data_IF_954500445379
#
_entry.id   IF_954500445379
#
_cell.length_a   1.000
_cell.length_b   1.000
_cell.length_c   1.000
_cell.angle_alpha   90.00
_cell.angle_beta   90.00
_cell.angle_gamma   90.00
#
_symmetry.space_group_name_H-M   'P 1'
#
loop_
_entity.id
_entity.type
_entity.pdbx_description
1 polymer ?
#
# COMPACT_ATOMS: atom_id res chain seq x y z
N UNK A 1 -20.69 -8.55 2.99
CA UNK A 1 -19.58 -8.55 3.73
C UNK A 1 -18.40 -6.59 3.78
N UNK A 2 -18.09 -6.93 5.03
CA UNK A 2 -17.46 -5.27 4.80
C UNK A 2 -16.31 -5.06 4.28
N UNK A 3 -16.26 -4.45 2.93
CA UNK A 3 -15.10 -4.36 2.09
C UNK A 3 -14.33 -3.18 2.44
N UNK A 4 -12.66 -3.60 3.00
CA UNK A 4 -11.54 -2.25 3.27
C UNK A 4 -11.22 -2.11 1.57
N UNK A 5 -10.72 -0.89 1.64
CA UNK A 5 -10.15 -0.37 0.54
C UNK A 5 -8.72 0.35 1.33
N UNK A 6 -7.81 0.15 1.48
CA UNK A 6 -6.83 1.24 1.74
C UNK A 6 -6.19 2.22 0.53
N UNK A 7 -6.03 3.36 0.49
CA UNK A 7 -6.24 4.36 -0.44
C UNK A 7 -4.52 4.78 -0.39
N UNK A 8 -3.53 4.53 0.82
CA UNK A 8 -2.37 4.99 0.97
C UNK A 8 -2.07 6.08 1.99
N UNK A 9 -1.31 6.25 2.90
CA UNK A 9 -0.59 7.06 4.24
C UNK A 9 -2.31 6.48 5.31
N UNK A 10 -2.77 7.43 5.69
CA UNK A 10 -3.81 7.56 6.65
C UNK A 10 -5.16 7.22 5.76
N UNK A 11 -5.32 7.44 4.56
CA UNK A 11 -6.62 7.59 3.57
C UNK A 11 -7.36 6.05 3.92
N UNK A 12 -8.37 5.38 3.93
CA UNK A 12 -9.23 3.97 3.40
C UNK A 12 -10.62 4.41 3.44
N UNK A 13 -11.16 3.24 2.76
CA UNK A 13 -12.56 3.49 2.80
C UNK A 13 -13.20 2.19 3.76
N UNK A 14 -14.33 2.50 3.97
CA UNK A 14 -14.84 0.90 4.36
C UNK A 14 -16.47 1.46 4.07
N UNK A 15 -16.63 -0.01 3.53
CA UNK A 15 -18.16 -0.24 3.29
C UNK A 15 -19.17 -1.33 3.90
N UNK A 16 -19.94 -0.96 4.49
CA UNK A 16 -20.48 -1.54 4.91
C UNK A 16 -21.38 -2.90 4.05
N UNK A 17 -21.91 -3.69 4.34
CA UNK A 17 -22.59 -4.92 3.56
C UNK A 17 -24.08 -4.12 2.80
N UNK A 18 -24.18 -3.09 3.86
CA UNK A 18 -25.29 -2.51 3.20
C UNK A 18 -25.11 -1.35 2.66
N UNK A 19 -23.78 -1.14 2.02
CA UNK A 19 -23.39 -0.19 0.98
C UNK A 19 -23.04 0.97 1.61
N UNK A 20 -23.37 1.27 3.16
CA UNK A 20 -22.77 2.60 3.63
C UNK A 20 -21.16 2.95 3.21
N UNK A 21 -21.24 4.12 3.52
CA UNK A 21 -19.80 4.59 2.60
C UNK A 21 -18.66 5.43 3.86
N UNK A 22 -17.73 4.95 4.36
CA UNK A 22 -17.23 5.61 5.66
C UNK A 22 -15.77 6.01 5.24
N UNK A 23 -14.86 7.09 5.12
CA UNK A 23 -13.75 7.50 4.48
C UNK A 23 -13.12 7.76 5.88
N UNK A 24 -11.84 7.67 5.94
CA UNK A 24 -11.30 7.98 7.18
C UNK A 24 -9.97 8.63 6.34
N UNK A 25 -9.38 9.82 6.84
CA UNK A 25 -8.63 10.81 6.70
C UNK A 25 -8.39 10.91 4.97
N UNK A 26 -9.54 11.16 4.06
CA UNK A 26 -9.47 11.46 3.26
C UNK A 26 -8.26 12.12 2.26
N UNK A 27 -7.27 11.65 1.40
CA UNK A 27 -6.28 12.57 1.30
C UNK A 27 -5.69 12.25 -0.13
N UNK A 28 -4.96 10.84 0.41
CA UNK A 28 -3.72 10.30 -0.74
C UNK A 28 -4.31 9.60 -1.13
N UNK A 29 -3.61 8.69 -2.44
CA UNK A 29 -4.54 7.56 -3.00
C UNK A 29 -4.79 7.97 -4.41
N UNK A 30 -5.52 6.74 -4.64
CA UNK A 30 -6.39 6.46 -6.25
C UNK A 30 -8.26 6.25 -5.70
N UNK A 31 -8.58 6.25 -6.41
CA UNK A 31 -10.03 5.29 -6.24
C UNK A 31 -10.94 6.32 -4.81
N UNK A 32 -11.70 7.51 -5.60
CA UNK A 32 -12.41 8.15 -4.75
C UNK A 32 -14.11 8.05 -5.48
N UNK A 33 -14.09 6.66 -5.64
CA UNK A 33 -15.47 6.63 -7.17
C UNK A 33 -16.27 6.87 -6.63
N UNK A 34 -16.74 6.72 -4.79
CA UNK A 34 -17.71 6.80 -4.12
C UNK A 34 -18.06 7.80 -3.00
N UNK A 35 -19.50 7.95 -3.07
CA UNK A 35 -19.53 9.11 -2.36
C UNK A 35 -19.80 8.76 -0.92
N UNK A 36 -19.38 9.70 0.21
CA UNK A 36 -19.14 8.96 1.36
C UNK A 36 -20.43 9.36 2.02
N UNK A 37 -20.97 8.55 3.01
CA UNK A 37 -21.96 9.14 4.11
C UNK A 37 -21.44 9.38 5.12
N UNK A 38 -19.80 8.94 5.47
CA UNK A 38 -19.50 9.06 6.84
C UNK A 38 -18.11 9.70 6.35
N UNK A 39 -17.43 10.98 6.50
CA UNK A 39 -16.31 11.08 6.53
C UNK A 39 -15.55 11.35 7.80
N UNK A 40 -14.70 10.56 8.40
CA UNK A 40 -14.18 10.56 10.18
C UNK A 40 -12.48 10.98 9.58
N UNK A 41 -12.46 12.47 10.17
CA UNK A 41 -11.09 12.97 10.40
C UNK A 41 -10.89 12.53 11.58
N UNK A 42 -9.30 12.33 11.74
CA UNK A 42 -8.97 11.54 13.16
C UNK A 42 -7.52 12.49 12.93
N UNK A 43 -7.13 13.35 12.44
CA UNK A 43 -6.22 14.13 12.53
C UNK A 43 -6.33 15.73 12.34
N UNK A 44 -5.60 16.42 13.02
CA UNK A 44 -6.40 17.74 12.97
C UNK A 44 -6.04 18.60 11.47
N UNK A 45 -5.38 17.62 10.52
CA UNK A 45 -5.35 18.54 9.07
C UNK A 45 -6.18 18.88 8.36
N UNK A 46 -6.95 20.06 8.09
CA UNK A 46 -7.99 20.43 7.82
C UNK A 46 -7.52 20.73 6.37
N UNK A 47 -8.01 19.68 5.48
CA UNK A 47 -7.62 19.53 4.55
C UNK A 47 -8.68 19.29 3.68
N UNK A 48 -8.91 20.18 1.99
CA UNK A 48 -10.17 20.40 1.14
C UNK A 48 -10.55 19.23 0.26
N UNK A 49 -11.67 18.65 1.19
CA UNK A 49 -12.61 17.45 0.78
C UNK A 49 -12.77 17.56 -0.52
N UNK A 50 -13.03 18.95 -1.22
CA UNK A 50 -13.78 19.43 -2.75
C UNK A 50 -13.44 18.48 -3.73
N UNK A 51 -11.86 18.91 -3.56
CA UNK A 51 -11.02 18.21 -4.78
C UNK A 51 -11.54 16.71 -4.98
N UNK A 52 -11.84 16.11 -4.08
CA UNK A 52 -12.02 14.49 -4.09
C UNK A 52 -13.19 14.13 -4.24
N UNK A 53 -14.20 15.41 -4.55
CA UNK A 53 -15.65 15.07 -4.96
C UNK A 53 -16.41 13.99 -4.58
N UNK A 54 -16.18 13.60 -3.18
CA UNK A 54 -16.97 12.69 -2.45
C UNK A 54 -18.46 13.22 -1.41
N UNK A 55 -17.91 14.47 -0.97
CA UNK A 55 -18.89 14.73 -0.42
C UNK A 55 -20.49 14.55 -0.90
N UNK A 56 -21.60 15.06 -0.05
CA UNK A 56 -22.71 15.34 -0.81
C UNK A 56 -23.67 15.85 0.15
N UNK A 57 -24.80 16.72 0.31
CA UNK A 57 -25.55 17.60 1.47
C UNK A 57 -26.10 16.78 2.19
N UNK A 58 -25.53 15.74 2.45
CA UNK A 58 -26.18 14.51 3.26
C UNK A 58 -24.75 13.91 3.85
N UNK A 59 -23.68 13.93 3.83
CA UNK A 59 -22.49 13.27 4.26
C UNK A 59 -22.16 13.94 5.60
N UNK A 60 -22.16 12.98 6.43
CA UNK A 60 -21.37 13.70 8.39
C UNK A 60 -20.36 13.56 8.10
N UNK A 61 -19.47 14.82 8.56
CA UNK A 61 -18.04 14.89 8.54
C UNK A 61 -18.06 15.04 10.07
N UNK A 62 -16.99 13.89 10.76
CA UNK A 62 -16.64 13.84 11.88
C UNK A 62 -15.10 14.34 12.19
N UNK A 63 -14.84 14.91 13.36
CA UNK A 63 -13.73 15.13 14.19
C UNK A 63 -13.12 15.38 15.50
N UNK A 64 -12.69 15.59 16.12
CA UNK A 64 -11.90 15.11 17.25
C UNK A 64 -12.71 16.61 18.36
N UNK A 65 -13.69 17.35 17.29
CA UNK A 65 -14.32 18.69 18.28
C UNK A 65 -16.01 18.22 18.02
N UNK A 66 -16.01 17.31 16.70
CA UNK A 66 -17.53 17.24 17.00
C UNK A 66 -17.73 15.83 17.14
N UNK A 67 -16.88 14.97 18.05
CA UNK A 67 -16.44 13.61 18.77
C UNK A 67 -15.85 13.76 19.88
N UNK A 68 -16.64 13.49 21.27
CA UNK A 68 -15.97 13.97 22.16
C UNK A 68 -15.21 12.42 23.16
N UNK A 69 -14.20 12.20 23.51
CA UNK A 69 -13.63 11.14 24.06
C UNK A 69 -14.91 10.46 24.51
N UNK A 70 -14.96 8.70 24.33
CA UNK A 70 -16.51 7.92 25.31
C UNK A 70 -17.37 8.16 24.55
N UNK A 71 -17.64 9.28 23.21
CA UNK A 71 -19.14 9.33 22.62
C UNK A 71 -19.00 8.33 21.52
N UNK A 72 -20.20 7.96 21.06
CA UNK A 72 -20.48 7.28 20.48
C UNK A 72 -21.51 8.03 19.33
N UNK A 73 -21.21 8.02 18.06
CA UNK A 73 -21.65 8.21 16.74
C UNK A 73 -22.46 7.19 16.09
N UNK A 74 -24.18 6.81 16.42
CA UNK A 74 -24.17 5.55 15.38
C UNK A 74 -25.24 6.37 13.52
N UNK A 75 -24.52 6.00 12.67
CA UNK A 75 -25.27 6.22 11.10
C UNK A 75 -25.21 5.01 10.46
N UNK A 76 -26.59 4.35 10.10
CA UNK A 76 -27.01 3.41 9.67
C UNK A 76 -26.64 2.26 10.16
N UNK A 77 -25.58 1.89 9.73
CA UNK A 77 -25.08 0.59 10.49
C UNK A 77 -23.45 0.55 11.02
N UNK A 78 -23.27 1.84 10.74
CA UNK A 78 -22.07 1.89 11.47
C UNK A 78 -21.84 2.46 12.80
N UNK A 79 -21.13 2.02 13.91
CA UNK A 79 -20.78 3.18 14.99
C UNK A 79 -19.64 3.86 14.97
N UNK A 80 -19.28 4.69 15.39
CA UNK A 80 -18.28 5.40 15.66
C UNK A 80 -18.09 5.92 17.38
N UNK A 81 -17.21 5.50 18.09
CA UNK A 81 -16.68 5.48 19.32
C UNK A 81 -15.56 6.28 19.40
N UNK A 82 -14.79 7.42 19.95
CA UNK A 82 -13.41 7.85 20.23
C UNK A 82 -13.41 7.73 21.29
N UNK A 83 -12.50 6.58 21.49
CA UNK A 83 -11.74 6.26 22.60
C UNK A 83 -10.85 7.32 23.04
N UNK A 84 -9.95 7.84 22.49
CA UNK A 84 -8.31 8.85 22.82
C UNK A 84 -8.83 9.37 22.22
N UNK A 85 -7.47 10.28 21.91
CA UNK A 85 -6.90 11.30 21.17
C UNK A 85 -6.07 10.72 20.03
N UNK A 86 -6.89 11.26 19.16
CA UNK A 86 -6.58 10.64 17.66
C UNK A 86 -7.13 9.23 17.28
N UNK A 87 -8.06 8.69 18.18
CA UNK A 87 -7.97 6.96 18.27
C UNK A 87 -9.45 6.72 18.42
N UNK A 88 -9.91 6.24 17.27
CA UNK A 88 -11.70 5.83 17.36
C UNK A 88 -11.50 4.53 17.10
N UNK A 89 -13.32 3.89 17.65
CA UNK A 89 -13.23 2.57 17.16
C UNK A 89 -14.66 2.60 16.37
N UNK A 90 -14.61 1.94 15.38
CA UNK A 90 -15.58 1.67 14.40
C UNK A 90 -16.14 0.42 14.26
N UNK A 91 -17.39 0.24 14.57
CA UNK A 91 -18.12 -0.82 14.60
C UNK A 91 -19.06 -0.94 13.15
N UNK A 92 -18.75 -1.96 12.52
CA UNK A 92 -19.47 -2.56 11.39
C UNK A 92 -19.80 -3.76 10.48
N UNK A 93 -20.98 -4.07 10.59
CA UNK A 93 -21.48 -5.38 10.70
C UNK A 93 -21.00 -6.15 11.90
N UNK A 94 -20.37 -7.30 11.64
CA UNK A 94 -19.58 -8.29 12.36
C UNK A 94 -18.37 -7.57 12.96
N UNK A 95 -17.88 -6.36 12.60
CA UNK A 95 -16.38 -6.39 13.01
C UNK A 95 -15.85 -5.15 13.44
N UNK A 96 -15.10 -5.23 14.39
CA UNK A 96 -14.77 -3.97 15.41
C UNK A 96 -13.27 -3.89 14.44
N UNK A 97 -13.06 -2.77 14.24
CA UNK A 97 -11.75 -1.80 13.48
C UNK A 97 -11.29 -0.82 14.39
N UNK A 98 -10.16 -0.65 15.31
CA UNK A 98 -9.39 0.39 15.69
C UNK A 98 -8.62 1.48 14.86
N UNK A 99 -8.70 2.30 14.97
CA UNK A 99 -7.86 3.68 14.50
C UNK A 99 -6.99 4.16 15.18
N UNK A 100 -5.62 3.65 15.20
CA UNK A 100 -4.32 4.18 16.17
C UNK A 100 -4.44 6.05 15.71
N UNK A 101 -4.23 6.78 16.82
CA UNK A 101 -3.27 7.68 16.87
C UNK A 101 -1.77 7.40 16.64
N UNK A 102 -0.83 8.60 17.01
CA UNK A 102 0.30 8.08 17.63
C UNK A 102 0.88 7.70 18.43
N UNK A 103 -0.40 8.53 19.59
CA UNK A 103 0.40 7.69 21.45
C UNK A 103 -0.60 6.38 21.37
N UNK A 104 0.34 6.30 22.62
CA UNK A 104 -0.06 4.88 23.36
C UNK A 104 -1.99 5.02 23.66
N UNK A 105 -2.67 3.88 23.58
CA UNK A 105 -3.59 3.79 23.97
C UNK A 105 -4.17 2.70 24.62
N UNK A 106 -5.10 2.46 25.40
CA UNK A 106 -5.77 1.37 26.71
C UNK A 106 -6.75 0.55 25.77
N UNK A 107 -6.72 -0.56 25.05
CA UNK A 107 -7.38 -1.56 24.80
C UNK A 107 -7.65 -3.16 25.28
N UNK A 108 -8.72 -3.29 25.49
CA UNK A 108 -9.12 -4.79 25.54
C UNK A 108 -8.75 -6.07 24.73
N UNK A 109 -7.86 -5.24 23.69
CA UNK A 109 -7.57 -6.19 22.36
C UNK A 109 -8.23 -6.99 21.59
N UNK A 110 -9.56 -6.78 21.78
CA UNK A 110 -10.91 -7.48 21.36
C UNK A 110 -11.20 -7.18 20.02
N UNK A 111 -10.85 -6.42 19.37
CA UNK A 111 -10.82 -5.66 18.61
C UNK A 111 -10.40 -6.33 16.97
N UNK A 112 -10.80 -6.56 15.75
CA UNK A 112 -10.67 -7.79 14.97
C UNK A 112 -9.54 -7.25 13.94
N UNK A 113 -9.34 -6.09 13.74
CA UNK A 113 -8.47 -4.93 13.25
C UNK A 113 -8.05 -3.74 13.74
N UNK A 114 -6.78 -3.52 14.20
CA UNK A 114 -6.43 -2.26 14.12
C UNK A 114 -5.31 -1.40 13.24
N UNK A 115 -5.81 -0.43 12.68
CA UNK A 115 -5.04 0.58 11.76
C UNK A 115 -3.81 1.07 12.54
N UNK A 116 -2.59 0.78 12.43
CA UNK A 116 -1.36 1.62 13.37
C UNK A 116 -0.71 2.55 12.74
N UNK A 117 -0.23 3.98 13.14
CA UNK A 117 0.21 4.86 12.34
C UNK A 117 1.71 4.57 12.41
N UNK A 118 2.87 4.04 11.42
CA UNK A 118 3.89 3.83 11.80
C UNK A 118 5.00 4.72 12.02
N UNK A 119 5.07 5.44 11.29
CA UNK A 119 6.12 6.61 11.22
C UNK A 119 5.40 7.80 12.73
N UNK A 120 6.88 8.05 13.78
CA UNK A 120 6.37 8.88 14.38
C UNK A 120 6.06 8.46 15.47
N UNK A 121 5.63 7.34 15.71
CA UNK A 121 4.34 6.61 16.71
C UNK A 121 5.28 6.15 17.83
N UNK A 122 4.29 6.29 18.81
CA UNK A 122 4.86 6.22 20.41
C UNK A 122 4.51 4.82 20.76
N UNK A 123 3.94 4.23 19.65
CA UNK A 123 3.02 2.52 20.42
C UNK A 123 4.77 1.36 20.57
N UNK A 124 5.10 1.03 20.90
CA UNK A 124 6.10 -0.08 20.87
C UNK A 124 5.17 -0.88 20.12
N UNK A 125 6.18 -2.07 19.23
CA UNK A 125 5.61 -3.27 18.85
C UNK A 125 5.54 -4.35 19.32
N UNK A 126 5.89 -4.62 20.77
CA UNK A 126 5.24 -4.99 22.10
C UNK A 126 3.27 -4.91 21.98
N UNK A 127 3.07 -3.74 22.43
CA UNK A 127 1.69 -3.04 22.40
C UNK A 127 0.75 -3.10 21.13
N UNK A 128 1.98 -2.89 19.78
CA UNK A 128 1.32 -3.20 18.72
C UNK A 128 0.44 -4.64 18.94
N UNK A 129 1.22 -5.84 19.20
CA UNK A 129 0.34 -7.18 19.19
C UNK A 129 -0.76 -7.55 19.86
N UNK A 130 -1.18 -6.60 20.73
CA UNK A 130 -2.05 -6.59 22.05
C UNK A 130 -3.08 -5.64 21.47
N UNK A 131 -2.92 -4.89 20.27
CA UNK A 131 -4.08 -3.44 20.07
C UNK A 131 -5.59 -4.42 19.49
N UNK A 132 -5.41 -5.54 18.93
CA UNK A 132 -6.87 -6.07 17.79
C UNK A 132 -5.71 -7.59 17.59
N UNK A 133 -6.55 -8.25 16.86
CA UNK A 133 -6.39 -9.43 16.36
C UNK A 133 -5.63 -9.67 15.28
N UNK A 134 -5.54 -8.11 14.16
CA UNK A 134 -4.82 -8.32 13.33
C UNK A 134 -4.59 -6.74 13.39
N UNK A 135 -3.19 -6.19 13.20
CA UNK A 135 -3.06 -4.66 12.79
C UNK A 135 -2.48 -4.62 11.34
N UNK A 136 -3.26 -3.48 10.69
CA UNK A 136 -2.80 -3.17 9.21
C UNK A 136 -1.56 -1.68 9.68
N UNK A 137 -0.53 -1.53 9.19
CA UNK A 137 0.62 -1.00 9.52
C UNK A 137 -0.10 0.07 8.23
N UNK A 138 0.10 2.08 8.88
CA UNK A 138 -0.43 2.67 7.58
C UNK A 138 0.52 4.01 8.37
N UNK A 139 0.62 5.16 7.25
CA UNK A 139 1.24 6.26 7.64
C UNK A 139 2.99 5.51 7.28
N UNK A 140 3.50 4.79 6.28
CA UNK A 140 4.80 4.20 6.52
C UNK A 140 5.70 5.28 5.69
N UNK A 141 5.40 6.54 4.91
CA UNK A 141 6.16 6.90 4.30
C UNK A 141 5.59 8.28 4.33
N UNK A 142 6.67 9.19 4.16
CA UNK A 142 6.75 10.83 4.57
C UNK A 142 6.55 11.23 2.92
N UNK A 143 6.57 10.53 1.99
CA UNK A 143 6.47 11.38 0.79
C UNK A 143 5.89 10.20 -0.03
N UNK A 144 6.13 8.75 0.21
CA UNK A 144 4.74 8.08 -0.19
C UNK A 144 3.90 7.71 -0.50
N UNK A 145 3.02 7.10 -1.09
CA UNK A 145 1.22 6.05 -0.33
C UNK A 145 1.57 5.10 0.25
N UNK A 146 3.41 4.56 -0.02
CA UNK A 146 3.31 3.37 1.12
C UNK A 146 4.75 2.92 1.14
N UNK A 147 5.24 2.66 2.47
CA UNK A 147 6.75 1.97 2.23
C UNK A 147 6.70 0.39 2.89
N UNK A 148 6.66 -0.33 1.65
CA UNK A 148 7.33 -1.72 1.92
C UNK A 148 8.35 -2.22 2.73
N UNK A 149 9.09 -1.36 2.96
CA UNK A 149 10.03 -1.97 3.63
C UNK A 149 10.05 -1.62 5.14
N UNK A 150 9.28 -0.15 5.58
CA UNK A 150 8.98 0.12 6.87
C UNK A 150 7.96 -1.46 7.82
N UNK A 151 6.74 -1.09 6.38
CA UNK A 151 5.46 -2.23 6.89
C UNK A 151 5.96 -3.61 7.07
N UNK A 152 7.02 -4.05 6.21
CA UNK A 152 7.43 -5.29 6.12
C UNK A 152 8.38 -5.68 7.72
N UNK A 153 9.31 -4.55 7.86
CA UNK A 153 10.62 -4.55 8.99
C UNK A 153 9.93 -4.36 10.55
N UNK A 154 8.46 -4.27 10.61
CA UNK A 154 7.68 -4.23 11.72
C UNK A 154 7.68 -5.55 12.23
N UNK A 155 8.37 -6.01 13.80
CA UNK A 155 8.54 -7.56 14.28
C UNK A 155 7.44 -7.45 15.25
N UNK A 156 6.35 -7.82 14.50
CA UNK A 156 4.37 -7.87 15.05
C UNK A 156 3.80 -8.99 14.39
N UNK A 157 3.84 -10.13 15.38
CA UNK A 157 3.57 -11.41 14.24
C UNK A 157 1.93 -11.47 13.48
N UNK A 158 0.79 -10.69 14.35
CA UNK A 158 -0.04 -10.46 13.59
C UNK A 158 -0.41 -9.58 12.67
N UNK A 159 0.28 -9.13 12.43
CA UNK A 159 0.55 -7.72 10.95
C UNK A 159 -0.24 -8.13 9.90
N UNK A 160 -1.09 -7.38 9.20
CA UNK A 160 -1.86 -7.85 7.94
C UNK A 160 -1.39 -6.78 6.92
N UNK A 161 -0.33 -6.73 6.39
CA UNK A 161 0.14 -5.28 5.36
C UNK A 161 -0.91 -5.46 4.08
N UNK A 162 -1.28 -4.39 3.94
CA UNK A 162 -2.57 -3.95 2.70
C UNK A 162 -1.88 -3.10 2.03
N UNK A 163 -1.36 -3.19 0.71
CA UNK A 163 -1.58 -2.37 -0.78
C UNK A 163 -2.56 -0.98 -0.71
N UNK A 164 -1.74 0.27 -1.20
CA UNK A 164 -2.65 0.93 -1.68
C UNK A 164 -3.46 0.64 -2.73
N UNK A 165 -4.65 0.88 -3.21
CA UNK A 165 -5.65 0.41 -3.75
C UNK A 165 -6.43 -0.74 -3.91
N UNK A 166 -5.76 -1.33 -2.43
CA UNK A 166 -6.03 -3.41 -2.66
C UNK A 166 -7.35 -3.40 -1.73
N UNK A 167 -8.52 -3.81 -2.14
CA UNK A 167 -9.61 -4.01 -1.90
C UNK A 167 -9.38 -5.08 -1.06
N UNK A 168 -9.89 -5.81 0.16
CA UNK A 168 -10.50 -7.06 0.98
C UNK A 168 -11.62 -6.83 1.56
N UNK A 169 -12.15 -7.95 1.62
CA UNK A 169 -13.46 -8.39 2.48
C UNK A 169 -12.91 -8.99 3.63
N UNK A 170 -13.12 -8.09 5.17
CA UNK A 170 -12.31 -8.22 6.54
C UNK A 170 -13.14 -9.84 7.03
N UNK A 171 -13.74 -10.11 6.33
CA UNK A 171 -14.68 -11.40 6.57
C UNK A 171 -13.95 -13.07 6.39
N UNK A 172 -12.91 -12.70 5.46
CA UNK A 172 -11.82 -14.00 4.69
C UNK A 172 -11.03 -13.90 5.42
N UNK A 173 -10.88 -15.11 6.08
CA UNK A 173 -9.27 -15.31 6.56
C UNK A 173 -8.26 -15.67 5.65
N UNK A 174 -8.48 -15.35 4.29
CA UNK A 174 -7.22 -15.88 3.42
C UNK A 174 -6.72 -14.10 2.70
N UNK A 175 -6.99 -13.06 3.87
CA UNK A 175 -6.12 -11.72 3.15
C UNK A 175 -4.30 -12.49 3.17
N UNK A 176 -4.09 -12.61 1.36
CA UNK A 176 -2.71 -12.35 1.60
C UNK A 176 -1.59 -12.44 2.35
N UNK A 177 -1.03 -13.55 2.67
CA UNK A 177 -0.18 -13.20 4.13
C UNK A 177 0.86 -12.66 3.52
N UNK A 178 1.79 -11.20 3.38
CA UNK A 178 2.57 -11.20 2.66
C UNK A 178 4.22 -11.63 3.83
N UNK A 179 3.82 -12.33 5.21
CA UNK A 179 5.12 -12.46 5.83
C UNK A 179 5.54 -13.70 5.60
N UNK A 180 5.09 -14.87 4.63
CA UNK A 180 6.02 -15.66 3.38
C UNK A 180 6.90 -15.16 2.73
N UNK A 181 6.42 -13.93 1.84
CA UNK A 181 6.92 -13.37 1.16
C UNK A 181 8.06 -11.73 2.10
N UNK A 182 8.12 -11.73 3.15
CA UNK A 182 9.15 -11.42 3.80
C UNK A 182 10.75 -11.54 3.92
N UNK A 183 10.99 -12.64 3.76
CA UNK A 183 11.90 -13.31 3.82
C UNK A 183 13.03 -13.05 2.77
N UNK A 184 12.32 -12.98 1.11
CA UNK A 184 12.61 -12.84 -0.01
C UNK A 184 12.59 -11.49 -0.43
N UNK A 185 10.90 -10.65 -0.50
CA UNK A 185 10.87 -9.56 -0.62
C UNK A 185 11.31 -8.21 -0.04
N UNK A 186 11.55 -8.49 1.09
CA UNK A 186 12.52 -7.42 2.45
C UNK A 186 14.07 -7.37 1.79
N UNK A 187 14.80 -8.42 1.33
CA UNK A 187 16.60 -8.07 1.06
C UNK A 187 16.14 -7.85 -0.27
N UNK A 188 15.34 -7.89 -1.07
CA UNK A 188 15.09 -7.55 -2.61
C UNK A 188 14.86 -5.62 -2.34
N UNK A 189 13.74 -5.67 -2.14
CA UNK A 189 13.46 -4.02 -1.82
C UNK A 189 14.56 -3.27 -1.26
N UNK A 190 15.39 -3.91 0.20
CA UNK A 190 16.21 -3.30 0.61
C UNK A 190 17.71 -2.90 -0.13
N UNK A 191 17.69 -3.97 -1.07
CA UNK A 191 18.89 -4.08 -1.94
C UNK A 191 18.63 -3.24 -3.32
N UNK A 192 17.56 -3.41 -3.97
CA UNK A 192 17.09 -2.58 -5.02
C UNK A 192 17.16 -1.17 -4.70
N UNK A 193 16.38 -0.44 -3.64
CA UNK A 193 16.35 0.65 -3.20
C UNK A 193 18.09 1.59 -2.58
N UNK A 194 18.81 0.39 -2.09
CA UNK A 194 20.22 0.71 -1.98
C UNK A 194 21.19 1.27 -3.34
N UNK A 195 20.92 0.12 -4.19
CA UNK A 195 21.73 0.26 -5.32
C UNK A 195 20.98 1.09 -7.01
N UNK A 196 19.88 0.49 -6.61
CA UNK A 196 18.77 1.56 -8.14
C UNK A 196 17.86 2.77 -7.27
N UNK A 197 18.53 3.38 -5.99
CA UNK A 197 17.13 4.14 -5.90
C UNK A 197 15.97 3.69 -6.06
N UNK A 198 15.40 2.90 -6.23
CA UNK A 198 14.15 2.39 -6.70
C UNK A 198 13.09 2.27 -5.20
N UNK A 199 11.90 3.15 -5.85
CA UNK A 199 11.42 3.43 -4.56
C UNK A 199 10.25 1.86 -5.49
N UNK A 200 9.20 1.34 -4.84
CA UNK A 200 7.76 0.61 -5.11
C UNK A 200 6.81 2.15 -4.51
N UNK A 201 5.99 2.00 -6.13
CA UNK A 201 4.86 2.39 -6.16
C UNK A 201 3.95 1.60 -5.46
N UNK A 202 3.57 0.49 -6.31
CA UNK A 202 1.87 -0.44 -5.94
C UNK A 202 2.78 -2.13 -6.46
N UNK A 203 2.08 -3.07 -5.67
CA UNK A 203 2.37 -4.38 -5.74
C UNK A 203 1.16 -5.36 -5.30
N UNK A 204 0.78 -5.06 -6.09
CA UNK A 204 -1.24 -5.62 -6.56
C UNK A 204 -0.28 -7.47 -7.13
N UNK A 205 -1.61 -8.33 -7.18
CA UNK A 205 -1.49 -9.50 -7.58
C UNK A 205 -1.05 -9.33 -8.95
N UNK A 206 -0.11 -10.00 -9.21
CA UNK A 206 0.50 -10.09 -10.78
C UNK A 206 0.79 -8.92 -11.44
N UNK A 207 0.83 -7.73 -10.69
CA UNK A 207 0.87 -6.30 -11.24
C UNK A 207 2.14 -5.23 -10.05
N UNK A 208 2.63 -4.82 -10.46
CA UNK A 208 3.96 -3.88 -9.78
C UNK A 208 4.32 -3.04 -10.53
N UNK A 209 4.69 -2.01 -9.83
CA UNK A 209 4.94 -0.84 -10.46
C UNK A 209 5.84 -0.13 -9.28
N UNK A 210 7.40 0.90 -10.31
CA UNK A 210 8.05 1.31 -9.30
C UNK A 210 8.39 2.59 -10.29
N UNK A 211 9.54 3.07 -9.00
CA UNK A 211 10.41 4.41 -9.69
C UNK A 211 11.75 4.01 -9.27
N UNK A 212 12.58 4.84 -10.27
CA UNK A 212 13.74 4.50 -10.05
C UNK A 212 14.56 5.98 -10.32
N UNK A 213 15.16 6.44 -9.32
CA UNK A 213 16.20 8.04 -9.53
C UNK A 213 17.10 7.58 -10.45
N UNK A 214 17.51 8.31 -11.27
CA UNK A 214 18.42 8.37 -12.19
C UNK A 214 20.04 9.40 -11.79
N UNK A 215 21.04 8.88 -11.44
CA UNK A 215 21.87 9.20 -10.74
C UNK A 215 22.74 9.80 -11.91
N UNK A 216 24.22 10.64 -11.52
CA UNK A 216 25.32 10.75 -12.66
C UNK A 216 26.27 9.35 -12.58
N UNK A 217 25.91 8.04 -11.34
CA UNK A 217 26.40 6.51 -11.42
C UNK A 217 25.90 5.92 -12.72
N UNK A 218 24.79 6.45 -13.13
CA UNK A 218 23.76 5.51 -13.94
C UNK A 218 24.19 5.52 -15.45
N UNK A 219 24.68 7.15 -15.35
CA UNK A 219 24.86 7.19 -16.82
C UNK A 219 26.35 6.99 -17.37
N UNK A 220 26.09 6.42 -18.78
CA UNK A 220 27.50 6.25 -20.18
C UNK A 220 27.90 7.22 -20.38
N UNK A 221 29.45 7.06 -20.93
CA UNK A 221 29.85 8.03 -21.37
C UNK A 221 29.00 8.73 -22.87
N UNK A 222 28.28 8.22 -23.15
CA UNK A 222 27.15 8.82 -24.38
C UNK A 222 25.93 9.62 -23.57
N UNK A 223 26.32 9.73 -22.21
CA UNK A 223 24.71 11.05 -21.64
C UNK A 223 23.91 10.13 -21.31
N UNK A 224 23.67 8.84 -21.86
CA UNK A 224 22.55 7.97 -21.57
C UNK A 224 22.54 6.87 -20.07
N UNK A 225 21.70 6.25 -20.08
CA UNK A 225 21.25 5.53 -18.92
C UNK A 225 22.05 4.25 -18.90
N UNK A 226 23.00 3.68 -18.57
CA UNK A 226 23.61 2.04 -18.79
C UNK A 226 22.29 1.39 -19.01
N UNK A 227 22.43 1.01 -19.93
CA UNK A 227 21.35 -0.45 -20.60
C UNK A 227 21.11 -1.50 -18.76
N UNK A 228 22.26 -2.35 -18.51
CA UNK A 228 22.68 -3.07 -17.66
C UNK A 228 21.89 -2.47 -16.12
N UNK A 229 21.57 -1.19 -15.97
CA UNK A 229 21.09 -0.56 -15.14
C UNK A 229 19.19 -0.79 -15.61
N UNK A 230 18.92 -0.33 -16.43
CA UNK A 230 17.57 -0.07 -16.97
C UNK A 230 17.04 -1.76 -16.96
N UNK A 231 18.12 -2.40 -17.87
CA UNK A 231 17.79 -4.49 -17.95
C UNK A 231 17.22 -4.75 -15.75
N UNK A 232 18.00 -4.41 -15.26
CA UNK A 232 17.96 -4.65 -13.37
C UNK A 232 16.91 -4.53 -12.97
N UNK A 233 16.87 -2.65 -13.30
CA UNK A 233 15.73 -2.51 -12.47
C UNK A 233 14.07 -3.27 -13.25
N UNK A 234 14.25 -3.38 -14.42
CA UNK A 234 13.03 -4.34 -15.08
C UNK A 234 12.95 -5.46 -14.36
N UNK A 235 14.26 -6.20 -13.93
CA UNK A 235 14.28 -7.74 -13.65
C UNK A 235 13.49 -7.78 -12.02
N UNK A 236 13.98 -6.69 -11.34
CA UNK A 236 13.70 -6.48 -9.92
C UNK A 236 11.99 -6.26 -10.14
N UNK A 237 11.82 -5.40 -10.83
CA UNK A 237 9.92 -5.04 -10.51
C UNK A 237 9.32 -6.52 -11.49
N UNK A 238 9.73 -7.01 -11.97
CA UNK A 238 9.41 -8.39 -12.44
C UNK A 238 9.20 -9.41 -11.53
N UNK A 239 10.27 -9.58 -10.86
CA UNK A 239 10.34 -10.39 -10.38
C UNK A 239 9.66 -10.12 -8.40
N UNK A 240 9.31 -8.62 -8.28
CA UNK A 240 8.21 -8.35 -7.22
C UNK A 240 7.33 -8.22 -7.93
N UNK A 241 6.59 -8.42 -8.82
CA UNK A 241 5.49 -8.86 -9.81
C UNK A 241 5.67 -10.68 -9.60
N UNK A 242 5.94 -11.05 -9.71
CA UNK A 242 6.29 -12.69 -9.72
C UNK A 242 6.02 -13.69 -8.41
N UNK A 243 6.53 -12.37 -7.50
CA UNK A 243 6.51 -12.30 -6.08
C UNK A 243 4.71 -12.52 -5.23
N UNK A 244 4.35 -10.92 -6.09
CA UNK A 244 3.24 -10.61 -5.87
C UNK A 244 2.22 -11.59 -6.53
N UNK A 245 2.18 -12.27 -7.63
CA UNK A 245 1.42 -13.89 -7.78
C UNK A 245 1.67 -14.58 -7.21
N UNK A 246 1.96 -14.94 -6.05
CA UNK A 246 2.35 -16.40 -5.37
C UNK A 246 3.51 -17.29 -5.59
N UNK A 247 4.27 -16.56 -7.11
CA UNK A 247 5.13 -17.17 -7.14
C UNK A 247 6.48 -17.52 -6.79
N UNK A 248 7.21 -18.13 -6.25
CA UNK A 248 8.80 -18.56 -5.68
C UNK A 248 9.92 -19.10 -6.72
N UNK A 249 11.10 -18.73 -7.10
CA UNK A 249 12.38 -19.22 -7.69
C UNK A 249 12.82 -18.43 -8.59
N UNK A 250 13.60 -18.65 -9.87
CA UNK A 250 14.55 -18.01 -10.25
C UNK A 250 13.83 -17.17 -11.61
N UNK A 251 14.56 -16.23 -12.14
CA UNK A 251 14.44 -15.80 -13.66
C UNK A 251 15.28 -16.74 -14.67
N UNK A 252 14.76 -17.23 -15.58
CA UNK A 252 15.08 -18.53 -16.29
C UNK A 252 15.29 -18.21 -17.63
N UNK A 253 14.86 -17.10 -18.02
CA UNK A 253 15.19 -16.38 -18.90
C UNK A 253 14.71 -14.82 -19.60
N UNK A 254 15.15 -13.69 -19.93
CA UNK A 254 14.84 -12.59 -20.43
C UNK A 254 15.02 -12.42 -21.82
N UNK A 255 14.13 -11.36 -22.35
CA UNK A 255 13.95 -10.47 -23.06
C UNK A 255 14.22 -8.87 -23.05
N UNK A 256 14.97 -7.75 -23.76
CA UNK A 256 14.45 -6.68 -23.55
C UNK A 256 15.14 -5.97 -24.67
N UNK A 257 14.03 -5.14 -25.03
CA UNK A 257 14.45 -4.04 -25.71
C UNK A 257 14.41 -2.96 -25.33
N UNK A 258 15.54 -2.19 -25.94
CA UNK A 258 15.67 -0.40 -25.67
C UNK A 258 15.03 0.08 -26.95
N UNK A 259 13.87 0.73 -26.79
CA UNK A 259 13.17 1.26 -27.73
C UNK A 259 13.77 2.92 -27.93
N UNK A 260 14.07 3.96 -27.14
CA UNK A 260 14.13 5.25 -27.06
C UNK A 260 15.13 5.48 -25.69
N UNK A 261 16.19 6.47 -26.46
CA UNK A 261 17.55 7.57 -25.46
C UNK A 261 16.36 7.48 -24.32
N UNK A 262 17.32 7.43 -23.48
CA UNK A 262 16.98 7.61 -21.83
C UNK A 262 18.26 9.11 -21.60
N UNK A 263 18.95 9.87 -22.66
CA UNK A 263 19.22 11.32 -22.43
C UNK A 263 18.11 12.04 -21.60
N UNK A 264 19.09 13.05 -20.81
CA UNK A 264 18.29 13.97 -19.78
C UNK A 264 17.25 13.31 -19.52
N UNK A 265 16.78 12.16 -18.80
CA UNK A 265 15.96 11.35 -17.75
C UNK A 265 16.22 11.48 -16.39
N UNK A 266 15.49 12.33 -15.84
CA UNK A 266 15.72 12.30 -14.13
C UNK A 266 15.04 11.53 -13.08
N UNK A 267 14.54 10.12 -13.47
CA UNK A 267 14.01 8.85 -13.37
C UNK A 267 13.39 8.02 -14.78
N UNK A 268 13.08 6.82 -13.81
CA UNK A 268 12.31 5.75 -14.70
C UNK A 268 11.42 5.03 -13.98
N UNK A 269 10.30 4.41 -14.76
CA UNK A 269 9.18 4.06 -14.02
C UNK A 269 9.08 2.62 -14.68
N UNK A 270 8.80 1.94 -13.70
CA UNK A 270 8.89 0.03 -14.12
C UNK A 270 7.27 0.14 -14.55
N UNK A 271 6.34 -0.69 -15.42
CA UNK A 271 5.11 -1.21 -14.99
C UNK A 271 5.34 -2.87 -15.50
N UNK A 272 4.93 -3.53 -14.18
CA UNK A 272 5.20 -5.07 -14.81
C UNK A 272 3.58 -5.76 -14.47
N UNK A 273 3.36 -6.86 -15.04
CA UNK A 273 2.41 -7.81 -15.48
C UNK A 273 2.83 -9.03 -15.35
N UNK A 274 2.27 -9.64 -14.62
CA UNK A 274 1.96 -11.57 -15.07
C UNK A 274 1.28 -11.38 -16.00
N UNK A 275 1.31 -12.22 -16.95
CA UNK A 275 0.66 -12.36 -18.79
C UNK A 275 0.78 -13.77 -18.70
N UNK A 276 1.13 -14.76 -18.15
CA UNK A 276 0.67 -15.98 -17.87
C UNK A 276 1.62 -16.65 -17.07
N UNK A 277 0.50 -16.88 -16.12
CA UNK A 277 0.52 -17.72 -14.49
C UNK A 277 0.51 -19.56 -14.56
N UNK A 278 1.46 -19.69 -14.75
CA UNK A 278 1.80 -21.71 -15.09
C UNK A 278 1.99 -22.15 -13.48
N UNK A 279 1.66 -23.39 -13.62
CA UNK A 279 2.06 -24.53 -12.52
C UNK A 279 3.29 -24.15 -12.27
N UNK A 280 4.15 -24.06 -13.39
CA UNK A 280 5.67 -24.54 -12.89
C UNK A 280 6.33 -22.76 -13.93
N UNK A 281 5.45 -22.16 -14.63
CA UNK A 281 6.57 -20.96 -15.44
C UNK A 281 5.31 -19.98 -15.17
N UNK A 282 6.05 -18.46 -15.01
CA UNK A 282 5.02 -17.72 -14.88
C UNK A 282 5.97 -16.56 -16.02
N UNK A 283 5.21 -15.80 -16.81
CA UNK A 283 5.54 -15.21 -17.83
C UNK A 283 5.02 -13.57 -17.71
N UNK A 284 6.06 -12.11 -17.29
CA UNK A 284 5.82 -11.43 -16.94
C UNK A 284 6.38 -10.50 -17.90
N UNK A 285 5.50 -9.36 -18.51
CA UNK A 285 5.84 -8.78 -19.01
C UNK A 285 6.13 -6.75 -18.42
N UNK A 286 7.49 -6.42 -18.48
CA UNK A 286 7.99 -4.83 -18.33
C UNK A 286 7.67 -3.80 -19.13
N UNK A 287 7.50 -2.91 -18.72
CA UNK A 287 7.50 -1.70 -19.72
C UNK A 287 8.18 -0.66 -19.09
N UNK A 288 9.25 0.21 -19.50
CA UNK A 288 9.92 1.23 -18.87
C UNK A 288 9.72 2.84 -19.79
N UNK A 289 9.19 3.70 -18.63
CA UNK A 289 8.96 4.72 -18.77
C UNK A 289 9.93 5.93 -18.52
N UNK A 290 10.06 6.69 -18.86
CA UNK A 290 10.47 8.25 -18.65
C UNK A 290 9.86 9.01 -17.65
N UNK A 291 10.35 9.77 -17.40
CA UNK A 291 9.69 10.99 -16.72
C UNK A 291 8.69 11.99 -17.97
N UNK A 292 9.15 11.97 -19.28
CA UNK A 292 8.28 12.41 -20.15
C UNK A 292 7.19 11.53 -20.45
N UNK A 293 6.82 10.90 -19.81
CA UNK A 293 6.35 9.33 -19.65
C UNK A 293 6.04 8.69 -21.35
N UNK A 294 7.72 8.86 -21.80
CA UNK A 294 7.69 7.85 -23.16
C UNK A 294 8.39 6.50 -22.79
N UNK A 295 7.73 5.55 -23.62
CA UNK A 295 8.48 4.07 -23.47
C UNK A 295 9.38 4.22 -24.04
N UNK A 296 10.36 3.72 -23.05
CA UNK A 296 12.07 3.42 -23.22
C UNK A 296 12.62 2.12 -23.64
N UNK A 297 11.81 1.43 -22.45
CA UNK A 297 12.09 -0.27 -22.75
C UNK A 297 11.37 -1.12 -22.80
N UNK A 298 11.25 -2.09 -23.14
CA UNK A 298 9.82 -3.48 -22.88
C UNK A 298 11.16 -4.60 -22.82
N UNK A 299 10.29 -5.44 -21.72
CA UNK A 299 11.12 -6.59 -22.15
C UNK A 299 9.80 -8.01 -21.22
N UNK A 300 10.07 -9.31 -21.48
CA UNK A 300 9.43 -10.22 -21.32
C UNK A 300 10.54 -10.92 -20.27
N UNK A 301 9.96 -11.38 -19.19
CA UNK A 301 10.60 -12.42 -17.87
C UNK A 301 10.54 -13.75 -17.63
N UNK A 302 10.95 -14.73 -18.06
CA UNK A 302 10.50 -15.74 -17.59
C UNK A 302 10.72 -16.11 -16.11
N UNK A 303 9.86 -16.97 -15.06
CA UNK A 303 10.33 -17.34 -13.96
C UNK A 303 9.92 -18.90 -14.03
N UNK A 304 10.58 -19.54 -13.09
CA UNK A 304 10.04 -20.65 -12.97
C UNK A 304 9.84 -21.04 -11.63
N UNK A 305 8.50 -21.27 -11.28
CA UNK A 305 8.28 -21.94 -9.93
C UNK A 305 8.66 -23.12 -8.85
N UNK A 306 9.33 -22.41 -8.35
CA UNK A 306 10.04 -23.44 -7.29
C UNK A 306 9.27 -23.87 -6.43
N UNK A 307 8.67 -25.06 -5.66
CA UNK A 307 8.39 -25.62 -5.01
C UNK A 307 8.81 -25.74 -3.65
#
# INVERSE_FOLDING_TARGET
MTEFLYLGDLSCRITSSQNTVLYINPDKGKDYSRKADIILQTTEINKSLVQLHITTDQTKILNQDLLAVGNKLNHQDIQIERIGDDAYRISVDDKKILVCGKQDIIVDGKDDYAFVPILHTQISEEKMADLAKQIIPVHTSEVALFDYRVAIALSVENKLIIEPAMKIHLEEENHRNLKELENQLYPLLLDAAEKFHMTMICMNDGYAMAQMLVTKKDINPLGLVYGGISYNFADIVAGCTFYSAGGYGPTVSANYDYLRSTADTESLVAIAKDIKRGKHIHFIEVEIYNDKAKLVAKGGFTYFVQK
#
